data_IF_907616318520
#
_entry.id   IF_907616318520
#
_cell.length_a   1.000
_cell.length_b   1.000
_cell.length_c   1.000
_cell.angle_alpha   90.00
_cell.angle_beta   90.00
_cell.angle_gamma   90.00
#
_symmetry.space_group_name_H-M   'P 1'
#
loop_
_entity.id
_entity.type
_entity.pdbx_description
1 polymer ?
#
# COMPACT_ATOMS: atom_id res chain seq x y z
N UNK A 1 16.74 1.49 -11.01
CA UNK A 1 16.43 1.86 -12.42
C UNK A 1 16.12 3.49 -12.03
N UNK A 2 16.20 4.56 -13.38
CA UNK A 2 15.88 6.03 -13.77
C UNK A 2 15.43 5.93 -14.53
N UNK A 3 14.10 7.11 -14.76
CA UNK A 3 13.37 7.05 -15.70
C UNK A 3 12.70 5.98 -16.37
N UNK A 4 11.93 5.50 -15.57
CA UNK A 4 11.29 4.51 -16.36
C UNK A 4 9.64 4.38 -16.42
N UNK A 5 9.34 4.13 -17.41
CA UNK A 5 7.59 4.45 -17.62
C UNK A 5 7.05 3.24 -17.98
N UNK A 6 6.06 2.34 -17.50
CA UNK A 6 5.15 1.68 -17.45
C UNK A 6 3.95 1.80 -17.71
N UNK A 7 3.13 1.71 -19.01
CA UNK A 7 2.24 1.68 -19.43
C UNK A 7 0.75 0.98 -20.17
N UNK A 8 0.03 1.09 -20.27
CA UNK A 8 -1.25 -0.03 -20.77
C UNK A 8 -1.33 -1.34 -20.98
N UNK A 9 -0.56 -1.78 -19.98
CA UNK A 9 0.06 -3.25 -19.61
C UNK A 9 -1.41 -4.23 -18.69
N UNK A 10 -1.15 -5.12 -19.30
CA UNK A 10 -2.59 -6.24 -18.26
C UNK A 10 -1.50 -7.20 -17.42
N UNK A 11 -1.70 -7.38 -16.31
CA UNK A 11 -1.00 -8.64 -15.96
C UNK A 11 -1.74 -9.25 -15.23
N UNK A 12 -1.37 -11.22 -15.37
CA UNK A 12 -2.66 -11.97 -15.24
C UNK A 12 -1.74 -13.20 -14.58
N UNK A 13 -2.39 -13.48 -13.44
CA UNK A 13 -1.67 -14.53 -12.57
C UNK A 13 -0.49 -15.02 -12.24
N UNK A 14 0.05 -13.80 -11.97
CA UNK A 14 1.22 -14.02 -11.09
C UNK A 14 1.79 -14.97 -10.24
N UNK A 15 2.93 -15.61 -10.07
CA UNK A 15 2.96 -16.22 -9.01
C UNK A 15 3.20 -15.50 -7.72
N UNK A 16 3.70 -14.63 -7.96
CA UNK A 16 4.39 -13.52 -6.86
C UNK A 16 4.29 -12.02 -7.24
N UNK A 17 4.59 -11.11 -6.96
CA UNK A 17 4.22 -10.10 -6.36
C UNK A 17 4.23 -9.77 -8.13
N UNK A 18 3.07 -8.97 -8.69
CA UNK A 18 2.29 -8.87 -9.57
C UNK A 18 3.66 -7.84 -10.53
N UNK A 19 4.02 -6.66 -9.44
CA UNK A 19 4.76 -5.45 -10.10
C UNK A 19 5.36 -4.84 -8.99
N UNK A 20 6.85 -5.60 -8.87
CA UNK A 20 7.53 -4.69 -8.25
C UNK A 20 8.88 -3.85 -8.68
N UNK A 21 8.64 -2.82 -7.88
CA UNK A 21 9.80 -1.42 -8.32
C UNK A 21 10.54 -1.73 -7.14
N UNK A 22 11.97 -1.80 -7.38
CA UNK A 22 12.75 -1.91 -6.25
C UNK A 22 14.10 -0.95 -6.79
N UNK A 23 14.77 0.30 -5.87
CA UNK A 23 15.86 0.53 -5.73
C UNK A 23 15.90 1.54 -7.14
N UNK A 24 14.19 2.32 -7.61
CA UNK A 24 14.20 2.88 -8.73
C UNK A 24 14.13 4.55 -8.67
N UNK A 25 14.04 5.02 -9.37
CA UNK A 25 14.42 6.81 -9.03
C UNK A 25 13.26 7.35 -10.53
N UNK A 26 12.47 8.19 -10.24
CA UNK A 26 11.65 8.70 -11.84
C UNK A 26 10.67 7.85 -12.48
N UNK A 27 9.55 6.79 -11.70
CA UNK A 27 9.20 6.07 -12.20
C UNK A 27 7.88 7.04 -12.47
N UNK A 28 6.60 6.26 -13.57
CA UNK A 28 5.21 6.60 -14.18
C UNK A 28 4.82 5.23 -14.34
N UNK A 29 4.03 4.79 -13.45
CA UNK A 29 3.21 3.70 -13.87
C UNK A 29 1.45 4.06 -14.09
N UNK A 30 1.49 3.89 -15.15
CA UNK A 30 -0.21 3.80 -15.63
C UNK A 30 -1.15 3.10 -16.75
N UNK A 31 -2.46 3.10 -16.35
CA UNK A 31 -2.99 2.60 -17.80
C UNK A 31 -2.84 0.71 -17.29
N UNK A 32 -2.70 0.54 -16.00
CA UNK A 32 -2.47 -1.26 -15.71
C UNK A 32 -3.32 -1.90 -15.46
N UNK A 33 -3.59 -3.04 -15.61
CA UNK A 33 -4.85 -3.60 -15.04
C UNK A 33 -4.09 -4.95 -14.15
N UNK A 34 -4.39 -5.58 -13.57
CA UNK A 34 -3.49 -6.62 -12.72
C UNK A 34 -4.77 -7.74 -12.25
N UNK A 35 -4.09 -8.77 -12.45
CA UNK A 35 -5.02 -9.73 -11.74
C UNK A 35 -4.95 -10.78 -11.09
N UNK A 36 -5.12 -11.11 -10.00
CA UNK A 36 -4.21 -12.23 -9.21
C UNK A 36 -4.37 -13.07 -8.54
N UNK A 37 -5.21 -14.52 -8.37
CA UNK A 37 -5.54 -15.49 -7.05
C UNK A 37 -4.87 -16.22 -6.56
N UNK A 38 -3.45 -16.14 -6.50
CA UNK A 38 -2.44 -16.61 -5.88
C UNK A 38 -2.26 -16.07 -4.39
N UNK A 39 -1.91 -17.30 -3.46
CA UNK A 39 -1.05 -16.29 -2.42
C UNK A 39 0.37 -15.37 -2.77
N UNK A 40 0.23 -14.18 -2.23
CA UNK A 40 1.87 -13.14 -2.36
C UNK A 40 1.29 -12.63 -3.80
N UNK A 41 -0.20 -12.44 -4.73
CA UNK A 41 -0.12 -11.79 -5.61
C UNK A 41 -0.39 -10.75 -5.42
N UNK A 42 0.70 -9.93 -4.66
CA UNK A 42 0.16 -8.37 -4.55
C UNK A 42 -0.15 -7.82 -6.12
N UNK A 43 -0.64 -6.65 -6.01
CA UNK A 43 -0.47 -5.75 -6.84
C UNK A 43 0.74 -4.74 -7.01
N UNK A 44 1.16 -3.92 -6.90
CA UNK A 44 2.03 -2.89 -6.84
C UNK A 44 2.50 -2.65 -5.79
N UNK A 45 4.37 -2.81 -5.21
CA UNK A 45 5.04 -2.96 -4.92
C UNK A 45 6.08 -1.60 -4.81
N UNK A 46 5.91 -0.87 -3.99
CA UNK A 46 7.22 0.47 -4.25
C UNK A 46 7.91 -0.36 -3.06
N UNK A 47 9.32 -0.83 -3.87
CA UNK A 47 10.25 -0.98 -2.47
C UNK A 47 11.52 -0.06 -2.85
N UNK A 48 12.23 0.76 -1.69
CA UNK A 48 13.20 1.31 -1.71
C UNK A 48 13.51 2.23 -3.06
N UNK A 49 12.27 2.85 -3.47
CA UNK A 49 12.42 3.90 -4.60
C UNK A 49 11.83 5.07 -4.35
N UNK A 50 12.19 5.91 -5.51
CA UNK A 50 11.80 7.59 -5.05
C UNK A 50 10.66 8.02 -6.28
N UNK A 51 10.25 9.29 -6.10
CA UNK A 51 9.74 9.64 -7.07
C UNK A 51 8.84 8.79 -7.98
N UNK A 52 7.90 8.25 -7.65
CA UNK A 52 7.00 7.51 -7.94
C UNK A 52 5.74 7.64 -8.42
N UNK A 53 5.06 7.53 -9.42
CA UNK A 53 3.50 8.17 -9.85
C UNK A 53 2.89 6.84 -10.23
N UNK A 54 1.84 6.41 -9.43
CA UNK A 54 1.59 5.26 -9.61
C UNK A 54 0.16 5.56 -10.27
N UNK A 55 -0.69 5.86 -11.27
CA UNK A 55 -1.90 6.15 -11.54
C UNK A 55 -2.68 5.37 -12.99
N UNK A 56 -4.31 5.16 -12.53
CA UNK A 56 -5.35 4.89 -13.41
C UNK A 56 -4.82 3.45 -13.15
N UNK A 57 -5.14 2.68 -12.74
CA UNK A 57 -4.74 1.33 -12.48
C UNK A 57 -6.07 0.63 -11.99
N UNK A 58 -5.97 -0.59 -12.04
CA UNK A 58 -7.38 -1.70 -12.03
C UNK A 58 -6.65 -2.88 -11.02
N UNK A 59 -6.82 -2.83 -10.00
CA UNK A 59 -6.37 -4.30 -9.54
C UNK A 59 -7.25 -5.31 -8.79
N UNK A 60 -6.80 -6.47 -8.97
CA UNK A 60 -7.91 -7.55 -8.61
C UNK A 60 -7.13 -8.94 -7.92
N UNK A 61 -6.29 -8.49 -6.96
CA UNK A 61 -5.74 -9.84 -6.27
C UNK A 61 -5.56 -9.91 -4.93
N UNK A 62 -5.09 -10.71 -4.78
CA UNK A 62 -5.28 -11.89 -3.54
C UNK A 62 -4.34 -11.77 -2.20
N UNK A 63 -3.48 -10.98 -2.45
CA UNK A 63 -2.60 -10.34 -1.48
C UNK A 63 -2.85 -8.70 -1.60
N UNK A 64 -1.43 -7.94 -0.90
CA UNK A 64 -1.87 -6.60 -1.05
C UNK A 64 -1.89 -6.08 -2.00
N UNK A 65 -2.74 -4.63 -2.38
CA UNK A 65 -2.81 -4.35 -3.82
C UNK A 65 -2.11 -2.66 -4.03
N UNK A 66 -1.98 -1.99 -2.98
CA UNK A 66 -1.08 -1.27 -3.29
C UNK A 66 0.30 -0.93 -1.68
N UNK A 67 1.27 -0.76 -2.17
CA UNK A 67 2.35 -1.43 -0.75
C UNK A 67 3.73 -0.26 -1.41
N UNK A 68 4.27 0.06 0.17
CA UNK A 68 5.25 0.95 -0.14
C UNK A 68 6.08 0.09 1.14
N UNK A 69 6.80 -0.79 0.85
CA UNK A 69 7.77 -1.49 1.27
C UNK A 69 9.72 -0.73 1.78
N UNK A 70 10.36 -0.98 2.46
CA UNK A 70 11.87 -0.90 2.42
C UNK A 70 12.43 -2.09 2.57
N UNK A 71 13.00 -2.85 1.87
CA UNK A 71 13.87 -4.37 2.07
C UNK A 71 15.35 -3.66 2.45
N UNK A 72 15.63 -2.68 2.52
CA UNK A 72 16.88 -2.63 2.38
C UNK A 72 17.92 -1.53 1.33
N UNK A 73 16.80 -1.67 0.56
CA UNK A 73 17.28 -1.16 -0.90
C UNK A 73 17.52 0.19 -0.95
N UNK A 74 16.85 0.92 -0.28
CA UNK A 74 16.82 3.02 0.08
C UNK A 74 15.63 2.94 0.66
N UNK A 75 15.76 4.38 0.60
CA UNK A 75 14.39 5.13 1.33
C UNK A 75 13.04 4.98 0.42
N UNK A 76 12.02 5.08 0.52
CA UNK A 76 10.69 5.31 -0.10
C UNK A 76 10.66 6.37 0.31
N UNK A 77 10.67 7.38 -0.46
CA UNK A 77 10.23 9.22 -0.82
C UNK A 77 9.44 9.40 -2.08
N UNK A 78 8.45 10.44 -1.37
CA UNK A 78 7.29 11.35 -3.22
C UNK A 78 6.96 10.07 -3.86
N UNK A 79 6.10 9.41 -3.27
CA UNK A 79 5.83 8.39 -3.95
C UNK A 79 3.86 8.36 -4.18
N UNK A 80 2.95 8.61 -5.12
CA UNK A 80 1.82 8.54 -5.40
C UNK A 80 0.79 7.63 -5.93
N UNK A 81 -0.23 6.88 -5.05
CA UNK A 81 -0.67 6.51 -5.78
C UNK A 81 -2.18 6.61 -6.65
N UNK A 82 -2.61 7.19 -7.76
CA UNK A 82 -3.68 7.95 -7.58
C UNK A 82 -4.92 7.40 -8.67
N UNK A 83 -6.15 7.71 -9.18
CA UNK A 83 -7.02 7.41 -9.58
C UNK A 83 -7.68 6.27 -10.22
N UNK A 84 -7.66 5.59 -8.85
CA UNK A 84 -7.30 4.22 -9.17
C UNK A 84 -8.54 3.13 -8.71
N UNK A 85 -8.99 2.01 -8.52
CA UNK A 85 -9.83 0.97 -8.83
C UNK A 85 -9.29 -0.42 -8.19
N UNK A 86 -9.61 -0.88 -6.79
CA UNK A 86 -9.24 -1.70 -5.86
C UNK A 86 -10.12 -2.41 -6.29
N UNK A 87 -10.07 -3.90 -5.89
CA UNK A 87 -10.52 -4.93 -5.76
C UNK A 87 -9.36 -6.02 -5.05
N UNK A 88 -9.68 -6.50 -3.42
CA UNK A 88 -8.79 -7.01 -2.72
C UNK A 88 -10.19 -8.05 -2.55
N UNK A 89 -9.20 -9.67 -2.41
CA UNK A 89 -10.20 -10.99 -2.18
C UNK A 89 -9.55 -11.23 -1.03
N UNK A 90 -8.23 -10.79 -0.11
CA UNK A 90 -8.06 -11.09 0.52
C UNK A 90 -6.88 -10.22 1.73
N UNK A 91 -6.41 -9.82 1.31
CA UNK A 91 -5.19 -8.92 2.05
C UNK A 91 -5.58 -7.37 2.12
N UNK A 92 -4.65 -6.40 2.27
CA UNK A 92 -5.08 -5.40 2.26
C UNK A 92 -4.92 -4.65 1.07
N UNK A 93 -5.61 -3.20 0.93
CA UNK A 93 -5.84 -2.85 -0.29
C UNK A 93 -4.94 -1.66 0.07
N UNK A 94 -4.54 -0.44 0.88
CA UNK A 94 -3.11 0.34 1.04
C UNK A 94 -2.39 0.11 2.31
N UNK A 95 -0.93 -0.19 1.72
CA UNK A 95 -0.76 -0.73 2.83
C UNK A 95 0.94 0.22 2.93
N UNK A 96 1.52 0.58 3.99
CA UNK A 96 2.95 1.41 4.10
C UNK A 96 3.60 0.40 5.34
N UNK A 97 4.09 -0.86 4.79
CA UNK A 97 4.85 -1.97 5.46
C UNK A 97 4.62 -3.21 4.85
N UNK A 98 4.54 -4.29 5.59
CA UNK A 98 5.30 -4.37 6.81
C UNK A 98 6.86 -4.73 7.13
N UNK A 99 7.38 -5.02 6.18
CA UNK A 99 9.10 -4.42 6.05
C UNK A 99 9.41 -3.14 5.81
N UNK A 100 10.13 -1.97 6.51
CA UNK A 100 10.30 -0.93 6.91
C UNK A 100 12.01 -0.77 6.89
N UNK A 101 13.01 -1.32 6.36
CA UNK A 101 14.51 -1.54 6.88
C UNK A 101 15.49 0.19 6.02
N UNK A 102 14.89 0.90 6.15
CA UNK A 102 15.31 2.28 5.63
C UNK A 102 15.53 3.43 6.41
N UNK A 103 15.85 4.37 6.67
CA UNK A 103 16.25 5.46 7.53
C UNK A 103 14.65 6.34 7.45
N UNK A 104 14.17 6.42 6.29
CA UNK A 104 12.67 6.90 5.95
C UNK A 104 12.22 6.46 5.12
N UNK A 105 10.92 6.24 5.25
CA UNK A 105 9.86 5.87 4.69
C UNK A 105 8.80 7.46 4.65
N UNK A 106 9.01 8.56 3.32
CA UNK A 106 7.87 9.01 3.86
C UNK A 106 7.45 10.17 2.36
N UNK A 107 6.72 10.99 2.73
CA UNK A 107 5.53 11.82 1.05
C UNK A 107 4.88 10.82 0.55
N UNK A 108 4.26 10.01 1.39
CA UNK A 108 3.66 8.94 0.17
C UNK A 108 2.05 9.82 0.34
N UNK A 109 1.69 9.47 -0.54
CA UNK A 109 0.13 9.59 -0.87
C UNK A 109 -0.79 8.39 -1.74
N UNK A 110 -1.90 8.48 -1.11
CA UNK A 110 -2.88 7.40 -1.83
C UNK A 110 -3.97 8.50 -1.85
N UNK A 111 -4.66 8.44 -3.33
CA UNK A 111 -5.52 9.82 -3.76
C UNK A 111 -6.73 9.34 -4.90
N UNK A 112 -7.13 9.77 -4.41
CA UNK A 112 -8.71 9.22 -5.45
C UNK A 112 -8.74 7.92 -5.78
N UNK A 113 -9.05 7.32 -5.27
CA UNK A 113 -8.84 5.88 -5.08
C UNK A 113 -10.38 4.96 -4.34
N UNK A 114 -11.09 4.08 -5.83
CA UNK A 114 -11.85 3.26 -5.09
C UNK A 114 -11.81 2.21 -4.74
N UNK A 115 -12.49 1.92 -3.94
CA UNK A 115 -12.13 0.31 -3.30
C UNK A 115 -13.68 -0.35 -3.31
N UNK A 116 -13.50 -0.91 -4.93
CA UNK A 116 -14.80 -1.61 -4.96
C UNK A 116 -15.45 -3.08 -4.40
N UNK A 117 -14.28 -3.91 -3.56
CA UNK A 117 -14.44 -4.58 -3.23
C UNK A 117 -13.43 -4.83 -2.03
N UNK A 118 -13.85 -5.48 -0.92
CA UNK A 118 -12.48 -5.88 0.01
C UNK A 118 -13.23 -7.22 0.84
N UNK A 119 -12.65 -8.18 0.64
CA UNK A 119 -13.24 -9.43 1.73
C UNK A 119 -12.25 -10.57 2.76
N UNK A 120 -12.01 -9.35 2.94
CA UNK A 120 -11.01 -9.17 4.18
C UNK A 120 -11.28 -9.33 5.78
N UNK A 121 -10.47 -9.41 6.71
CA UNK A 121 -10.47 -9.01 8.21
C UNK A 121 -9.10 -8.60 8.13
N UNK A 122 -8.31 -8.08 7.13
CA UNK A 122 -7.57 -7.00 7.33
C UNK A 122 -7.61 -5.40 7.33
N UNK A 123 -6.78 -4.67 7.54
CA UNK A 123 -7.19 -3.28 7.27
C UNK A 123 -7.27 -2.98 5.73
N UNK A 124 -7.86 -1.65 5.47
CA UNK A 124 -7.73 -1.10 4.22
C UNK A 124 -6.78 0.01 3.98
N UNK A 125 -6.59 0.74 4.85
CA UNK A 125 -5.60 1.43 5.03
C UNK A 125 -4.92 1.36 5.94
N UNK A 126 -3.42 0.78 6.09
CA UNK A 126 -2.92 0.53 6.85
C UNK A 126 -1.18 1.09 6.65
N UNK A 127 -0.62 0.87 8.04
CA UNK A 127 0.79 1.45 8.01
C UNK A 127 1.36 0.02 9.45
N UNK A 128 1.92 -0.69 8.72
CA UNK A 128 2.47 -1.46 9.75
C UNK A 128 3.69 -2.06 9.94
N UNK A 129 4.31 -1.62 10.98
CA UNK A 129 5.73 -1.01 11.30
C UNK A 129 6.72 -1.44 11.98
N UNK A 130 7.04 -2.23 11.65
CA UNK A 130 8.14 -3.58 12.85
C UNK A 130 9.93 -3.38 12.76
N UNK A 131 9.85 -2.43 11.66
CA UNK A 131 11.53 -2.28 11.30
C UNK A 131 12.12 -1.01 12.20
N UNK A 132 13.11 -0.23 11.60
CA UNK A 132 13.91 0.58 12.09
C UNK A 132 13.48 2.55 11.32
N UNK A 133 12.38 2.08 10.34
CA UNK A 133 12.12 3.64 9.66
C UNK A 133 11.82 4.81 10.20
N UNK A 134 11.78 6.22 10.04
CA UNK A 134 10.81 7.06 10.44
C UNK A 134 10.03 6.89 9.38
N UNK A 135 8.56 6.83 9.52
CA UNK A 135 7.80 6.80 8.60
C UNK A 135 6.88 8.19 9.31
N UNK A 136 6.95 9.41 7.72
CA UNK A 136 6.44 10.50 8.53
C UNK A 136 5.50 10.91 6.56
N UNK A 137 4.07 11.57 6.64
CA UNK A 137 3.95 12.53 6.14
C UNK A 137 2.93 11.38 5.09
N UNK A 138 2.18 10.80 5.38
CA UNK A 138 1.50 9.84 5.01
C UNK A 138 0.05 10.23 4.49
N UNK A 139 -0.72 10.27 3.73
CA UNK A 139 -1.85 10.88 2.85
C UNK A 139 -3.02 9.84 2.45
N UNK A 140 -3.96 9.56 3.06
CA UNK A 140 -5.08 8.70 2.48
C UNK A 140 -6.09 9.42 2.47
N UNK A 141 -6.86 10.09 0.98
CA UNK A 141 -7.28 11.57 0.43
C UNK A 141 -8.30 10.85 -0.40
N UNK A 142 -9.76 11.06 -0.26
CA UNK A 142 -10.51 11.56 -1.58
C UNK A 142 -10.25 9.42 -1.61
N UNK A 143 -10.67 8.55 -0.87
CA UNK A 143 -10.86 7.17 -0.60
C UNK A 143 -12.34 7.04 -0.56
N UNK A 144 -13.28 6.23 -1.88
CA UNK A 144 -14.45 5.90 -1.40
C UNK A 144 -14.56 4.37 -1.76
N UNK A 145 -15.44 4.06 -0.43
CA UNK A 145 -14.96 1.99 -0.33
C UNK A 145 -16.83 1.89 -0.39
N UNK A 146 -17.17 0.40 -1.24
CA UNK A 146 -18.15 0.21 -1.19
C UNK A 146 -18.71 -0.92 -0.83
N UNK A 147 -17.77 -2.16 -0.77
CA UNK A 147 -18.07 -2.89 -0.19
C UNK A 147 -17.09 -3.85 0.33
N UNK A 148 -17.36 -3.73 1.67
CA UNK A 148 -15.66 -4.18 2.66
C UNK A 148 -16.59 -5.04 3.65
N UNK A 149 -16.51 -5.89 3.50
CA UNK A 149 -17.60 -6.95 5.24
C UNK A 149 -16.69 -7.40 5.59
N UNK A 150 -16.08 -6.69 6.99
CA UNK A 150 -15.48 -7.50 8.07
C UNK A 150 -14.38 -6.75 7.81
N UNK A 151 -13.97 -5.72 7.17
CA UNK A 151 -12.87 -5.10 6.77
C UNK A 151 -12.60 -3.84 8.11
N UNK A 152 -11.34 -3.78 8.81
CA UNK A 152 -11.01 -2.68 9.32
C UNK A 152 -10.82 -1.73 8.26
N UNK A 153 -11.20 -0.10 8.55
CA UNK A 153 -11.01 0.83 7.59
C UNK A 153 -8.87 1.03 8.31
N UNK A 154 -9.12 1.55 9.07
CA UNK A 154 -7.69 2.19 9.40
C UNK A 154 -7.12 1.02 10.27
N UNK A 155 -5.93 0.93 10.62
CA UNK A 155 -4.48 0.28 11.24
C UNK A 155 -3.46 0.79 11.11
N UNK A 156 -2.95 1.61 12.11
CA UNK A 156 -1.67 2.24 12.13
C UNK A 156 -0.95 1.93 13.91
N UNK A 157 0.18 1.16 13.47
CA UNK A 157 0.59 0.32 14.36
C UNK A 157 2.32 -0.29 14.45
N UNK A 158 3.02 0.30 15.67
CA UNK A 158 4.21 0.14 15.41
C UNK A 158 4.05 -1.47 16.49
N UNK A 159 4.67 -2.64 15.76
CA UNK A 159 4.19 -4.11 16.43
C UNK A 159 5.47 -5.21 15.12
N UNK A 160 5.91 -5.43 16.25
CA UNK A 160 6.55 -6.77 15.67
C UNK A 160 6.21 -7.87 14.50
N UNK A 161 6.53 -8.60 13.55
CA UNK A 161 5.67 -9.27 12.91
C UNK A 161 6.60 -10.31 12.49
N UNK A 162 6.04 -11.58 11.43
CA UNK A 162 7.08 -12.47 11.13
C UNK A 162 8.25 -11.85 10.02
N UNK A 163 7.83 -10.91 9.68
CA UNK A 163 8.35 -10.21 8.20
C UNK A 163 9.47 -8.95 8.43
N UNK A 164 9.58 -8.36 9.64
CA UNK A 164 10.29 -7.35 10.21
C UNK A 164 11.77 -8.11 10.04
N UNK A 165 12.88 -7.82 10.34
CA UNK A 165 14.18 -8.11 10.27
C UNK A 165 15.07 -7.17 11.49
N UNK A 166 14.56 -6.23 11.69
CA UNK A 166 15.55 -5.89 12.74
C UNK A 166 14.60 -5.66 13.94
N UNK A 167 15.57 -5.05 15.06
CA UNK A 167 15.16 -5.16 16.77
C UNK A 167 14.79 -3.34 16.85
N UNK A 168 15.09 -2.60 16.20
CA UNK A 168 15.31 -1.41 16.52
C UNK A 168 13.44 -1.07 15.98
N UNK A 169 12.96 -0.45 16.52
CA UNK A 169 11.99 0.60 16.32
C UNK A 169 12.12 1.68 16.18
N UNK A 170 11.51 2.09 14.49
CA UNK A 170 11.04 3.38 14.28
C UNK A 170 10.51 4.04 14.93
N UNK A 171 9.64 5.25 14.18
CA UNK A 171 9.06 5.71 14.19
C UNK A 171 7.75 6.01 13.55
N UNK A 172 6.41 6.34 13.64
CA UNK A 172 5.38 7.16 13.02
C UNK A 172 4.45 8.26 13.34
N UNK A 173 4.23 9.08 12.18
CA UNK A 173 3.71 10.88 12.61
C UNK A 173 3.47 11.43 11.51
N UNK A 174 2.22 12.48 11.73
CA UNK A 174 1.85 13.41 10.55
C UNK A 174 1.59 12.33 9.61
N UNK A 175 0.38 11.66 10.23
CA UNK A 175 -0.56 10.61 9.13
C UNK A 175 -1.86 11.48 8.63
N UNK A 176 -2.72 11.55 7.54
CA UNK A 176 -3.44 11.95 7.60
C UNK A 176 -4.60 11.28 6.28
N UNK A 177 -5.89 11.90 7.08
CA UNK A 177 -6.95 10.42 6.18
C UNK A 177 -7.95 12.25 6.09
N UNK A 178 -8.44 12.09 5.01
CA UNK A 178 -9.12 13.25 4.57
C UNK A 178 -10.07 12.40 3.41
N UNK A 179 -11.45 12.91 3.58
CA UNK A 179 -12.38 12.74 2.21
C UNK A 179 -12.64 11.13 2.40
N UNK A 180 -13.04 10.46 3.28
CA UNK A 180 -12.90 9.13 3.29
C UNK A 180 -14.64 8.79 3.69
N UNK A 181 -14.66 7.96 2.65
CA UNK A 181 -16.67 7.57 2.24
C UNK A 181 -16.20 6.16 1.99
N UNK A 182 -17.25 5.48 3.27
CA UNK A 182 -17.64 3.91 3.48
C UNK A 182 -19.13 4.05 3.07
N UNK A 183 -19.42 3.42 2.24
CA UNK A 183 -20.95 3.13 1.99
C UNK A 183 -21.11 2.12 2.26
N UNK A 184 -21.44 1.30 3.18
CA UNK A 184 -21.20 -0.12 4.17
C UNK A 184 -22.08 -0.31 5.01
N UNK A 185 -22.41 -1.09 5.90
CA UNK A 185 -23.39 -1.88 6.93
C UNK A 185 -22.88 -2.32 7.86
N UNK A 186 -21.66 -2.68 7.90
CA UNK A 186 -20.37 -3.25 8.75
C UNK A 186 -19.78 -1.72 9.94
N UNK A 187 -19.54 -2.71 10.70
CA UNK A 187 -18.80 -1.67 12.06
C UNK A 187 -17.25 -1.74 11.42
N UNK A 188 -16.95 -1.24 11.02
CA UNK A 188 -15.35 -0.82 10.71
C UNK A 188 -14.40 0.07 11.71
N UNK A 189 -13.80 -0.71 12.60
CA UNK A 189 -12.81 -0.22 13.88
C UNK A 189 -11.98 0.51 13.48
N UNK A 190 -10.98 1.39 13.92
CA UNK A 190 -10.10 2.43 14.10
C UNK A 190 -9.02 1.53 14.83
N UNK A 191 -7.78 1.34 14.34
CA UNK A 191 -6.75 0.93 15.04
C UNK A 191 -5.46 1.61 15.76
N UNK A 192 -5.26 2.37 16.59
CA UNK A 192 -4.73 3.10 16.36
C UNK A 192 -2.98 2.77 17.50
N UNK A 193 -2.54 2.32 17.48
CA UNK A 193 -0.79 1.92 18.88
C UNK A 193 0.18 2.17 18.12
N UNK A 194 1.27 2.15 19.48
CA UNK A 194 2.56 2.17 19.21
C UNK A 194 2.99 1.14 20.66
N UNK A 195 3.01 -0.02 20.21
CA UNK A 195 3.30 -1.12 21.08
C UNK A 195 4.25 -1.77 20.88
#
# INVERSE_FOLDING_TARGET
CKNVTIKGIIIDDSNDWSMRITGCDDVNISDVKIFGCRGNSDGIDICGSRNVTVSDIFTRVWDDSFVVKALGTGNCENIIFKNSVLWNDFARTMEVGVELRADKVRNIKFENIDIIHSDTGYPLMGIHHGDHARVSDITFKNIRIEDAPGAQLFDIRIADSVWNRDKAMGDIRNITFSDIEYIGTNDSGILLSNS
#
